data_IF_031086854633
#
_entry.id   IF_031086854633
#
_cell.length_a   1.000
_cell.length_b   1.000
_cell.length_c   1.000
_cell.angle_alpha   90.00
_cell.angle_beta   90.00
_cell.angle_gamma   90.00
#
_symmetry.space_group_name_H-M   'P 1'
#
loop_
_entity.id
_entity.type
_entity.pdbx_description
1 polymer ?
#
# COMPACT_ATOMS: atom_id res chain seq x y z
N UNK A 1 -2.83 -27.83 13.21
CA UNK A 1 -2.10 -26.55 14.19
C UNK A 1 -2.66 -25.81 12.57
N UNK A 2 -3.98 -24.90 12.87
CA UNK A 2 -4.73 -24.17 11.82
C UNK A 2 -3.27 -22.45 12.28
N UNK A 3 -2.67 -22.31 10.77
CA UNK A 3 -1.16 -21.10 11.10
C UNK A 3 -1.88 -19.48 11.47
N UNK A 4 -1.80 -18.97 12.48
CA UNK A 4 -2.43 -17.66 12.38
C UNK A 4 -2.00 -17.05 11.61
N UNK A 5 -3.68 -16.63 10.71
CA UNK A 5 -3.87 -16.18 9.25
C UNK A 5 -3.21 -14.52 9.46
N UNK A 6 -2.36 -13.81 8.72
CA UNK A 6 -2.40 -12.22 8.65
C UNK A 6 -3.41 -11.58 8.69
N UNK A 7 -3.96 -10.53 10.27
CA UNK A 7 -4.89 -9.79 9.90
C UNK A 7 -4.02 -8.29 9.54
N UNK A 8 -4.98 -8.67 7.96
CA UNK A 8 -4.44 -7.53 7.04
C UNK A 8 -5.66 -6.34 6.69
N UNK A 9 -5.75 -5.11 7.02
CA UNK A 9 -6.74 -4.54 6.55
C UNK A 9 -7.61 -4.57 5.11
N UNK A 10 -6.68 -5.07 3.81
CA UNK A 10 -7.55 -5.64 3.00
C UNK A 10 -8.56 -6.77 2.95
N UNK A 11 -8.23 -7.49 4.08
CA UNK A 11 -9.20 -8.99 4.39
C UNK A 11 -10.40 -8.83 5.17
N UNK A 12 -9.91 -7.79 5.81
CA UNK A 12 -10.83 -6.86 7.30
C UNK A 12 -12.79 -7.96 6.86
N UNK A 13 -13.36 -8.13 7.59
CA UNK A 13 -14.87 -8.97 7.78
C UNK A 13 -14.94 -9.93 6.76
N UNK A 14 -13.91 -10.44 6.14
CA UNK A 14 -13.78 -11.83 5.19
C UNK A 14 -14.22 -12.54 6.08
N UNK A 15 -14.60 -13.79 5.87
CA UNK A 15 -14.51 -15.09 7.21
C UNK A 15 -12.98 -15.76 6.56
N UNK A 16 -13.11 -16.82 7.56
CA UNK A 16 -11.21 -17.80 7.81
C UNK A 16 -11.15 -17.94 6.51
N UNK A 17 -12.56 -18.56 5.66
CA UNK A 17 -12.45 -19.35 4.36
C UNK A 17 -11.84 -18.34 3.57
N UNK A 18 -12.78 -17.55 3.09
CA UNK A 18 -12.27 -16.58 2.02
C UNK A 18 -11.02 -15.69 2.15
N UNK A 19 -10.45 -15.14 3.47
CA UNK A 19 -8.91 -15.08 3.57
C UNK A 19 -8.25 -15.84 3.26
N UNK A 20 -8.68 -16.96 4.09
CA UNK A 20 -7.52 -18.01 3.15
C UNK A 20 -7.19 -18.57 2.24
N UNK A 21 -8.39 -18.47 1.28
CA UNK A 21 -8.62 -18.12 -0.21
C UNK A 21 -7.59 -17.12 -0.73
N UNK A 22 -7.78 -16.10 -0.60
CA UNK A 22 -7.27 -15.09 -1.00
C UNK A 22 -5.57 -15.16 -1.14
N UNK A 23 -5.30 -15.33 0.80
CA UNK A 23 -3.83 -15.56 1.06
C UNK A 23 -3.38 -16.84 0.04
N UNK A 24 -3.99 -17.75 0.06
CA UNK A 24 -3.71 -18.79 -1.00
C UNK A 24 -2.80 -18.24 -2.44
N UNK A 25 -3.33 -17.35 -2.74
CA UNK A 25 -3.05 -16.48 -4.42
C UNK A 25 -1.68 -15.87 -3.84
N UNK A 26 -1.15 -15.58 -2.38
CA UNK A 26 0.11 -14.76 -2.36
C UNK A 26 1.49 -15.43 -2.29
N UNK A 27 2.39 -15.03 -2.79
CA UNK A 27 3.40 -14.91 -3.00
C UNK A 27 4.36 -14.65 -1.99
N UNK A 28 5.00 -14.79 -1.16
CA UNK A 28 5.78 -14.58 0.14
C UNK A 28 7.16 -13.90 -0.51
N UNK A 29 7.25 -12.89 0.36
CA UNK A 29 8.74 -11.92 -0.58
C UNK A 29 9.24 -11.85 0.91
N UNK A 30 10.43 -11.62 0.94
CA UNK A 30 11.54 -10.95 2.09
C UNK A 30 12.47 -10.16 1.56
N UNK A 31 12.77 -8.35 1.88
CA UNK A 31 13.37 -7.53 1.66
C UNK A 31 14.30 -7.54 2.95
N UNK A 32 15.13 -7.46 2.53
CA UNK A 32 16.68 -7.07 3.62
C UNK A 32 16.18 -5.44 3.38
N UNK A 33 17.33 -4.71 4.50
CA UNK A 33 16.86 -3.64 5.02
C UNK A 33 17.53 -2.85 3.99
N UNK A 34 17.20 -1.80 3.18
CA UNK A 34 17.49 -0.33 2.48
C UNK A 34 16.90 -1.33 1.09
N UNK A 35 16.05 -2.35 0.80
CA UNK A 35 15.51 -2.78 -0.17
C UNK A 35 14.59 -2.09 -0.93
N UNK A 36 14.84 -1.85 -1.95
CA UNK A 36 13.22 -1.19 -2.74
C UNK A 36 12.71 -2.21 -3.25
N UNK A 37 11.11 -2.26 -2.31
CA UNK A 37 10.31 -2.78 -3.08
C UNK A 37 9.36 -2.66 -4.35
N UNK A 38 9.43 -1.33 -4.67
CA UNK A 38 8.76 -0.48 -5.51
C UNK A 38 9.17 0.56 -5.97
N UNK A 39 9.28 0.73 -7.33
CA UNK A 39 9.38 2.47 -7.42
C UNK A 39 8.17 3.15 -7.87
N UNK A 40 8.01 4.47 -7.59
CA UNK A 40 6.94 5.34 -8.30
C UNK A 40 6.97 4.97 -9.73
N UNK A 41 6.20 5.29 -10.55
CA UNK A 41 5.95 5.09 -11.48
C UNK A 41 5.99 3.79 -12.45
N UNK A 42 6.65 2.90 -11.87
CA UNK A 42 6.60 2.15 -12.72
C UNK A 42 5.46 1.13 -12.17
N UNK A 43 4.89 0.11 -13.19
CA UNK A 43 4.23 -0.89 -13.68
C UNK A 43 3.93 -1.80 -11.93
N UNK A 44 2.52 -1.21 -11.71
CA UNK A 44 2.31 -2.06 -10.94
C UNK A 44 1.20 -3.11 -10.71
N UNK A 45 2.07 -4.51 -10.34
CA UNK A 45 1.57 -5.54 -10.68
C UNK A 45 0.86 -6.61 -9.97
N UNK A 46 1.14 -6.20 -8.52
CA UNK A 46 0.78 -6.76 -7.45
C UNK A 46 0.81 -5.91 -6.08
N UNK A 47 -0.10 -6.14 -5.16
CA UNK A 47 -1.06 -5.58 -3.78
C UNK A 47 -0.10 -6.01 -2.98
N UNK A 48 0.73 -5.40 -2.07
CA UNK A 48 1.41 -6.36 -0.79
C UNK A 48 0.72 -6.25 1.16
N UNK A 49 0.45 -7.25 1.00
CA UNK A 49 0.33 -7.31 2.81
C UNK A 49 1.69 -7.20 3.39
N UNK A 50 1.99 -6.21 4.84
CA UNK A 50 3.05 -6.21 5.31
C UNK A 50 2.63 -7.43 6.34
N UNK A 51 3.54 -8.43 6.62
CA UNK A 51 3.39 -9.74 7.50
C UNK A 51 4.45 -9.38 8.62
N UNK A 52 5.40 -9.18 8.50
CA UNK A 52 6.53 -8.12 9.58
C UNK A 52 7.18 -7.60 9.06
N UNK A 53 8.22 -6.16 9.72
CA UNK A 53 8.69 -5.41 9.69
C UNK A 53 8.17 -4.02 9.12
N UNK A 54 8.36 -3.13 8.19
CA UNK A 54 7.84 -1.99 8.24
C UNK A 54 8.55 -1.57 6.46
N UNK A 55 7.40 -1.05 6.21
CA UNK A 55 7.75 -0.41 4.62
C UNK A 55 7.46 1.56 4.61
N UNK A 56 8.61 2.45 4.26
CA UNK A 56 8.58 3.57 4.19
C UNK A 56 8.11 3.83 2.85
N UNK A 57 7.16 5.01 2.56
CA UNK A 57 6.59 4.97 1.47
C UNK A 57 6.31 6.63 1.02
N UNK A 58 7.47 7.30 -0.19
CA UNK A 58 8.29 8.40 -0.15
C UNK A 58 7.70 8.82 -1.75
N UNK A 59 8.07 10.06 -1.83
CA UNK A 59 8.01 10.93 -3.06
C UNK A 59 9.17 11.83 -3.36
N UNK A 60 9.93 11.79 -4.31
CA UNK A 60 11.04 12.52 -4.56
C UNK A 60 10.39 14.41 -4.76
N UNK A 61 10.93 15.14 -4.20
CA UNK A 61 10.75 16.76 -4.27
C UNK A 61 12.01 17.47 -4.67
N UNK A 62 11.26 18.73 -5.09
CA UNK A 62 12.41 19.20 -5.56
C UNK A 62 12.92 20.34 -4.22
N UNK A 63 13.92 20.15 -3.49
CA UNK A 63 13.86 20.94 -2.14
C UNK A 63 15.34 21.91 -2.53
N UNK A 64 15.14 23.35 -3.04
CA UNK A 64 16.47 23.90 -3.36
C UNK A 64 16.79 23.54 -4.47
N UNK A 65 18.06 23.17 -4.76
CA UNK A 65 19.14 22.64 -5.88
C UNK A 65 19.43 21.36 -5.63
N UNK A 66 18.49 20.48 -4.86
CA UNK A 66 18.79 18.97 -5.28
C UNK A 66 17.41 18.79 -4.44
N UNK A 67 17.22 17.16 -5.13
CA UNK A 67 16.02 16.24 -5.23
C UNK A 67 16.38 15.38 -4.32
N UNK A 68 15.00 15.68 -3.57
CA UNK A 68 14.98 14.57 -1.78
C UNK A 68 13.66 13.73 -2.25
N UNK A 69 13.97 12.42 -1.18
CA UNK A 69 12.71 11.24 -1.26
C UNK A 69 12.25 11.89 0.48
N UNK A 70 11.24 12.63 0.01
CA UNK A 70 10.10 12.83 1.15
C UNK A 70 8.94 11.53 1.77
N UNK A 71 9.80 11.69 3.11
CA UNK A 71 8.37 10.62 3.67
C UNK A 71 6.86 10.81 3.75
N UNK A 72 6.04 9.61 2.80
CA UNK A 72 4.74 10.99 3.07
C UNK A 72 4.29 9.84 4.31
N UNK A 73 4.71 8.12 4.20
CA UNK A 73 3.99 7.50 5.11
C UNK A 73 4.62 6.10 5.84
N UNK A 74 4.24 5.50 6.94
CA UNK A 74 5.40 4.21 7.45
C UNK A 74 4.21 3.55 7.11
N UNK A 75 4.44 1.74 6.96
CA UNK A 75 3.31 0.93 6.97
C UNK A 75 4.02 -0.17 7.93
N UNK A 76 2.84 -0.41 8.21
CA UNK A 76 3.61 -1.50 9.50
C UNK A 76 2.46 -2.92 9.08
N UNK A 77 3.27 -4.05 10.30
CA UNK A 77 2.18 -5.16 9.42
C UNK A 77 0.82 -5.34 10.02
N UNK A 78 0.02 -5.96 8.92
CA UNK A 78 -1.33 -5.98 8.68
C UNK A 78 -1.71 -4.56 8.26
N UNK A 79 -0.77 -4.03 7.07
CA UNK A 79 -1.33 -3.40 6.49
C UNK A 79 -0.50 -3.23 4.88
N UNK A 80 -1.76 -2.22 3.76
CA UNK A 80 -1.12 -2.55 2.72
C UNK A 80 -0.98 -1.64 1.74
N UNK A 81 -0.24 -1.95 0.79
CA UNK A 81 0.54 -1.51 0.30
C UNK A 81 0.23 -1.52 -1.38
N UNK A 82 0.63 -0.66 -2.45
CA UNK A 82 1.03 -1.20 -3.74
C UNK A 82 -0.97 -1.16 -4.57
N UNK A 83 -1.78 -0.18 -3.89
CA UNK A 83 -2.99 -0.45 -3.84
C UNK A 83 -2.92 0.34 -5.66
N UNK A 84 -2.53 0.53 -6.76
CA UNK A 84 -2.27 1.15 -7.67
C UNK A 84 -2.58 -0.29 -8.57
N UNK A 85 -1.95 -1.24 -8.04
CA UNK A 85 -1.89 -2.75 -8.76
C UNK A 85 -3.37 -2.68 -9.42
N UNK A 86 -4.46 -2.38 -8.34
CA UNK A 86 -5.68 -3.00 -8.72
C UNK A 86 -6.76 -1.72 -9.16
N UNK A 87 -6.13 -0.29 -9.41
CA UNK A 87 -7.06 0.65 -9.66
C UNK A 87 -6.48 1.51 -10.96
N UNK A 88 -6.62 1.68 -11.93
CA UNK A 88 -5.80 2.26 -12.88
C UNK A 88 -5.24 3.45 -13.01
N UNK A 89 -4.18 3.95 -13.43
CA UNK A 89 -3.41 3.68 -14.91
C UNK A 89 -2.43 2.56 -14.25
N UNK A 90 -2.65 2.14 -12.95
CA UNK A 90 -1.98 0.68 -12.57
C UNK A 90 -0.10 0.65 -12.73
N UNK A 91 -0.27 2.46 -12.06
CA UNK A 91 1.27 2.61 -11.88
C UNK A 91 1.27 3.26 -10.59
N UNK A 92 2.43 2.93 -9.67
CA UNK A 92 3.07 2.68 -8.45
C UNK A 92 2.87 4.70 -8.26
N UNK A 93 2.33 5.39 -7.39
CA UNK A 93 2.45 6.50 -6.99
C UNK A 93 3.16 6.74 -5.78
N UNK A 94 4.17 6.09 -5.37
CA UNK A 94 4.97 6.33 -4.54
C UNK A 94 6.24 5.00 -4.59
N UNK A 95 7.47 5.67 -4.10
CA UNK A 95 8.67 4.58 -3.61
C UNK A 95 8.41 3.56 -2.30
N UNK A 96 8.46 2.45 -2.52
CA UNK A 96 7.97 1.85 -1.35
C UNK A 96 10.35 1.39 -0.86
N UNK A 97 10.27 1.36 0.19
CA UNK A 97 11.47 0.82 0.96
C UNK A 97 11.58 0.12 2.01
N UNK A 98 11.99 -0.77 2.54
CA UNK A 98 12.39 -1.70 3.79
C UNK A 98 13.52 -1.12 4.43
N UNK A 99 13.21 0.19 5.62
CA UNK A 99 14.27 0.15 6.21
C UNK A 99 14.82 -0.71 7.51
N UNK A 100 14.45 -1.96 7.46
CA UNK A 100 14.94 -2.91 8.21
C UNK A 100 14.39 -4.45 7.43
N UNK A 101 14.58 -5.50 7.99
CA UNK A 101 14.10 -6.84 7.21
C UNK A 101 12.07 -6.89 7.34
N UNK A 102 11.71 -7.27 5.99
CA UNK A 102 10.56 -6.78 5.98
C UNK A 102 9.81 -8.08 4.88
N UNK A 103 9.02 -8.85 5.59
CA UNK A 103 8.22 -9.70 5.01
C UNK A 103 7.06 -9.19 4.45
N UNK A 104 6.66 -9.61 2.82
CA UNK A 104 5.50 -9.10 2.21
C UNK A 104 4.73 -10.15 1.64
N UNK A 105 3.36 -10.07 1.35
CA UNK A 105 2.51 -11.16 0.75
C UNK A 105 2.38 -10.42 -0.53
N UNK A 106 2.56 -11.18 -1.49
CA UNK A 106 2.46 -10.16 -2.79
C UNK A 106 1.11 -10.57 -3.72
N UNK A 107 0.07 -9.94 -4.02
CA UNK A 107 -0.86 -10.57 -4.75
C UNK A 107 -0.94 -9.97 -5.55
N UNK A 108 -0.63 -10.65 -7.13
CA UNK A 108 -1.18 -10.33 -8.54
C UNK A 108 -2.36 -9.94 -8.88
N UNK A 109 -2.31 -8.59 -8.95
CA UNK A 109 -3.83 -8.26 -10.06
C UNK A 109 -4.78 -9.33 -10.82
N UNK A 110 -3.55 -10.14 -11.31
CA UNK A 110 -4.21 -11.15 -12.35
C UNK A 110 -5.23 -12.23 -11.69
N UNK A 111 -4.35 -12.69 -10.87
CA UNK A 111 -4.79 -13.64 -9.63
C UNK A 111 -6.02 -12.94 -8.91
N UNK A 112 -5.88 -11.84 -8.35
CA UNK A 112 -7.29 -11.17 -8.15
C UNK A 112 -8.30 -11.58 -8.50
N UNK A 113 -7.96 -10.43 -9.74
CA UNK A 113 -9.04 -10.50 -10.59
C UNK A 113 -10.02 -11.95 -11.03
N UNK A 114 -9.28 -12.54 -11.29
CA UNK A 114 -9.36 -14.07 -11.46
C UNK A 114 -10.41 -14.87 -10.27
N UNK A 115 -9.95 -14.55 -8.88
CA UNK A 115 -10.58 -14.81 -7.94
C UNK A 115 -12.02 -14.55 -7.70
N UNK A 116 -11.49 -12.66 -7.79
CA UNK A 116 -13.08 -12.02 -7.68
C UNK A 116 -14.18 -12.20 -8.32
N UNK A 117 -13.66 -12.77 -9.71
CA UNK A 117 -14.67 -12.96 -10.87
C UNK A 117 -15.35 -14.60 -10.34
N UNK A 118 -14.91 -15.45 -9.75
CA UNK A 118 -15.17 -16.45 -9.78
C UNK A 118 -15.54 -16.35 -7.88
N UNK A 119 -15.68 -15.59 -7.14
CA UNK A 119 -15.94 -15.23 -5.59
C UNK A 119 -16.11 -13.66 -5.24
N UNK A 120 -17.75 -13.26 -5.97
CA UNK A 120 -17.65 -12.19 -6.15
C UNK A 120 -17.94 -11.36 -4.59
N UNK A 121 -18.74 -12.05 -3.54
CA UNK A 121 -18.87 -11.54 -2.62
C UNK A 121 -17.30 -10.96 -1.85
N UNK A 122 -16.47 -12.18 -2.15
CA UNK A 122 -15.56 -11.70 -1.28
C UNK A 122 -14.68 -10.74 -2.15
N UNK A 123 -14.72 -10.58 -3.35
CA UNK A 123 -14.52 -9.63 -4.18
C UNK A 123 -14.82 -8.29 -3.91
N UNK A 124 -16.19 -8.17 -3.55
CA UNK A 124 -17.05 -6.96 -3.02
C UNK A 124 -16.07 -6.34 -1.31
N UNK A 125 -15.98 -7.22 -0.56
CA UNK A 125 -15.72 -6.86 0.68
C UNK A 125 -14.18 -6.66 0.23
N UNK A 126 -13.38 -7.54 -0.18
CA UNK A 126 -11.85 -6.47 -0.47
C UNK A 126 -11.66 -5.50 -1.15
N UNK A 127 -12.40 -4.97 -2.18
CA UNK A 127 -13.07 -3.72 -2.98
C UNK A 127 -13.22 -2.78 -1.90
N UNK A 128 -14.13 -3.06 -0.97
CA UNK A 128 -14.49 -2.07 0.17
C UNK A 128 -13.00 -1.56 0.94
N UNK A 129 -12.42 -2.47 1.34
CA UNK A 129 -11.31 -2.59 2.31
C UNK A 129 -10.41 -1.66 1.50
N UNK A 130 -10.34 -2.17 -0.10
CA UNK A 130 -8.80 -1.34 -0.71
C UNK A 130 -9.72 0.40 -0.86
N UNK A 131 -11.17 0.77 -0.95
CA UNK A 131 -11.44 1.88 -1.12
C UNK A 131 -11.68 2.21 0.03
N UNK A 132 -11.37 1.85 1.74
CA UNK A 132 -10.93 2.64 2.86
C UNK A 132 -9.69 2.53 3.11
N UNK A 133 -8.64 1.88 2.78
CA UNK A 133 -7.31 2.10 2.44
C UNK A 133 -6.63 3.52 1.47
N UNK A 134 -7.79 3.49 0.09
CA UNK A 134 -7.12 4.97 -0.61
C UNK A 134 -7.83 5.66 -0.13
N UNK A 135 -9.07 5.92 1.17
CA UNK A 135 -10.02 7.06 1.72
C UNK A 135 -8.94 7.86 2.70
N UNK A 136 -8.38 6.74 3.71
CA UNK A 136 -7.40 7.25 4.75
C UNK A 136 -5.98 8.28 3.81
N UNK A 137 -5.78 7.63 2.71
CA UNK A 137 -4.44 8.12 2.36
C UNK A 137 -4.88 9.38 1.76
N UNK A 138 -6.13 9.38 1.07
CA UNK A 138 -6.42 10.51 0.15
C UNK A 138 -6.44 11.66 1.76
N UNK A 139 -6.94 11.57 2.50
CA UNK A 139 -7.29 12.28 3.98
C UNK A 139 -5.94 12.45 4.42
N UNK A 140 -5.25 11.77 4.38
CA UNK A 140 -3.33 12.32 4.90
C UNK A 140 -2.72 13.29 3.72
N UNK A 141 -3.18 13.05 2.17
CA UNK A 141 -2.48 14.21 1.53
C UNK A 141 -2.94 15.57 1.63
N UNK A 142 -4.82 15.23 1.78
CA UNK A 142 -5.26 16.61 1.98
C UNK A 142 -4.62 17.21 3.05
N UNK A 143 -4.35 16.52 4.32
CA UNK A 143 -3.81 17.25 5.61
C UNK A 143 -2.49 18.21 5.14
N UNK A 144 -1.84 17.10 4.43
CA UNK A 144 -0.35 17.84 4.19
C UNK A 144 -0.71 18.76 3.32
N UNK A 145 -1.36 18.79 2.04
CA UNK A 145 -1.57 19.82 1.00
C UNK A 145 -2.11 21.52 2.09
N UNK A 146 -2.94 21.10 2.74
CA UNK A 146 -3.91 22.03 3.60
C UNK A 146 -2.50 22.78 4.69
N UNK A 147 -1.68 21.87 5.08
CA UNK A 147 -0.60 22.18 5.93
C UNK A 147 0.18 23.52 4.88
N UNK A 148 0.75 22.64 3.79
CA UNK A 148 1.50 23.21 3.26
C UNK A 148 1.00 24.96 2.41
N UNK A 149 -0.26 24.79 2.37
CA UNK A 149 -1.34 26.05 1.53
C UNK A 149 -1.12 27.01 2.75
N UNK A 150 -1.27 26.42 3.61
CA UNK A 150 -1.33 27.79 5.32
C UNK A 150 0.04 28.17 5.00
N UNK A 151 1.18 27.23 5.32
CA UNK A 151 2.32 28.01 5.37
C UNK A 151 2.62 29.05 4.17
N UNK A 152 2.26 28.80 3.10
CA UNK A 152 2.54 29.54 2.02
C UNK A 152 2.05 30.72 2.21
N UNK A 153 0.40 31.03 2.75
CA UNK A 153 -0.70 32.22 2.78
C UNK A 153 -0.08 32.89 3.70
N UNK A 154 0.71 32.62 5.11
CA UNK A 154 1.22 32.86 6.05
C UNK A 154 2.58 33.83 5.74
N UNK A 155 3.62 32.97 4.70
CA UNK A 155 4.53 33.61 4.35
C UNK A 155 4.65 35.17 3.28
N UNK A 156 3.26 34.74 3.06
CA UNK A 156 2.58 36.04 1.83
C UNK A 156 2.00 37.43 2.27
N UNK A 157 1.33 36.93 3.61
CA UNK A 157 0.90 37.81 4.28
C UNK A 157 1.85 38.62 5.30
N UNK A 158 3.16 37.88 5.91
CA UNK A 158 4.27 38.65 6.67
C UNK A 158 5.14 39.57 6.06
#
# INVERSE_FOLDING_TARGET
>A
MVKPMLKADLLNGLNEEDAGRVMALAKRTILTSGAELFHLGDSAESIYLIARGRLRLTLPMQVRDREENVLVEERVPGQTVGWSALIPPFRFTLTATAPLETEVFALSRDALHAHFAANPLAGYAVSMNLASVIGERLQLFQTMWVREVQRMVEARCA
#
